data_IF_635182612712
#
_entry.id   IF_635182612712
#
_cell.length_a   1.000
_cell.length_b   1.000
_cell.length_c   1.000
_cell.angle_alpha   90.00
_cell.angle_beta   90.00
_cell.angle_gamma   90.00
#
_symmetry.space_group_name_H-M   'P 1'
#
loop_
_entity.id
_entity.type
_entity.pdbx_description
1 polymer ?
#
# COMPACT_ATOMS: atom_id res chain seq x y z
N UNK A 1 6.97 -10.69 3.99
CA UNK A 1 7.22 -10.26 2.66
C UNK A 1 6.71 -8.62 2.81
N UNK A 2 5.80 -8.22 3.07
CA UNK A 2 5.29 -6.51 3.00
C UNK A 2 6.02 -5.60 4.52
N UNK A 3 5.93 -5.95 5.37
CA UNK A 3 6.96 -5.66 6.24
C UNK A 3 8.45 -5.11 5.84
N UNK A 4 8.99 -6.40 5.30
CA UNK A 4 10.30 -5.98 5.13
C UNK A 4 10.51 -5.27 3.20
N UNK A 5 9.46 -5.07 2.82
CA UNK A 5 9.48 -4.13 1.16
C UNK A 5 9.36 -2.19 2.15
N UNK A 6 8.64 -2.41 3.53
CA UNK A 6 8.59 -0.87 3.92
C UNK A 6 10.05 -0.90 4.67
N UNK A 7 10.38 -1.99 5.48
CA UNK A 7 11.40 -1.76 6.23
C UNK A 7 12.71 -1.24 5.57
N UNK A 8 12.65 -1.76 4.40
CA UNK A 8 13.98 -1.91 2.73
C UNK A 8 14.21 -0.44 2.37
N UNK A 9 12.29 0.27 2.03
CA UNK A 9 11.69 1.77 1.53
C UNK A 9 12.24 2.43 2.48
N UNK A 10 12.00 2.12 3.62
CA UNK A 10 12.66 2.97 5.25
C UNK A 10 14.24 3.32 5.49
N UNK A 11 15.09 1.66 5.21
CA UNK A 11 16.46 1.79 5.55
C UNK A 11 17.31 2.56 4.66
N UNK A 12 16.68 2.97 2.96
CA UNK A 12 17.49 3.59 2.17
C UNK A 12 16.39 4.94 2.43
N UNK A 13 15.57 5.53 3.10
CA UNK A 13 15.49 6.71 3.07
C UNK A 13 14.55 7.80 2.15
N UNK A 14 14.04 6.54 1.58
CA UNK A 14 13.47 6.68 0.25
C UNK A 14 12.34 7.97 0.69
N UNK A 15 11.80 8.92 0.13
CA UNK A 15 10.93 9.89 0.09
C UNK A 15 9.60 8.76 -0.37
N UNK A 16 8.55 9.75 -0.24
CA UNK A 16 7.03 9.51 -0.25
C UNK A 16 6.97 8.70 -1.71
N UNK A 17 7.17 9.22 -2.79
CA UNK A 17 7.02 8.91 -4.35
C UNK A 17 7.64 7.82 -4.17
N UNK A 18 8.91 7.93 -3.93
CA UNK A 18 9.96 6.61 -4.39
C UNK A 18 9.58 5.19 -3.55
N UNK A 19 8.94 5.36 -2.52
CA UNK A 19 8.21 3.91 -1.66
C UNK A 19 6.96 3.46 -2.01
N UNK A 20 6.23 4.87 -3.39
CA UNK A 20 5.38 4.28 -3.55
C UNK A 20 5.22 4.02 -4.84
N UNK A 21 6.67 4.11 -5.95
CA UNK A 21 7.00 3.24 -6.56
C UNK A 21 7.27 2.18 -6.42
N UNK A 22 8.19 1.65 -5.01
CA UNK A 22 8.40 0.75 -5.04
C UNK A 22 7.80 -0.60 -4.52
N UNK A 23 6.57 -0.04 -3.95
CA UNK A 23 5.45 -0.84 -3.69
C UNK A 23 4.65 -1.07 -5.05
N UNK A 24 4.42 -0.15 -5.76
CA UNK A 24 4.00 -0.29 -7.24
C UNK A 24 5.13 -1.52 -8.14
N UNK A 25 6.12 -1.43 -8.26
CA UNK A 25 6.97 -2.60 -8.80
C UNK A 25 6.49 -4.13 -8.23
N UNK A 26 6.47 -3.74 -6.74
CA UNK A 26 6.18 -5.47 -6.02
C UNK A 26 4.40 -5.87 -6.51
N UNK A 27 3.78 -4.89 -6.49
CA UNK A 27 2.54 -5.48 -6.72
C UNK A 27 2.22 -5.90 -8.12
N UNK A 28 3.09 -4.77 -8.97
CA UNK A 28 2.86 -5.49 -10.56
C UNK A 28 3.79 -6.76 -10.70
N UNK A 29 4.48 -7.21 -10.36
CA UNK A 29 4.52 -8.54 -10.08
C UNK A 29 4.18 -9.26 -9.60
N UNK A 30 3.40 -9.37 -8.30
CA UNK A 30 3.32 -10.28 -7.79
C UNK A 30 1.37 -10.08 -8.11
N UNK A 31 0.72 -9.43 -9.13
CA UNK A 31 -0.37 -9.52 -9.74
C UNK A 31 0.00 -10.19 -11.32
N UNK A 32 1.09 -10.39 -11.44
CA UNK A 32 1.33 -10.65 -12.58
C UNK A 32 1.51 -12.49 -12.37
N UNK A 33 2.22 -12.56 -11.17
CA UNK A 33 2.19 -14.28 -11.03
C UNK A 33 0.65 -14.60 -10.55
N UNK A 34 0.05 -13.73 -9.57
CA UNK A 34 -0.89 -14.21 -9.09
C UNK A 34 -2.18 -14.46 -10.71
N UNK A 35 -2.17 -13.40 -12.07
CA UNK A 35 -2.53 -13.90 -13.17
C UNK A 35 -2.42 -15.31 -13.98
N UNK A 36 -1.05 -15.60 -13.54
CA UNK A 36 -0.36 -16.47 -14.44
C UNK A 36 -0.12 -18.06 -13.85
N UNK A 37 -0.96 -17.90 -12.28
CA UNK A 37 -1.12 -18.87 -11.53
C UNK A 37 0.18 -19.49 -10.81
N UNK A 38 1.26 -18.84 -10.95
CA UNK A 38 2.59 -19.09 -10.32
C UNK A 38 2.55 -18.42 -9.35
N UNK A 39 3.44 -19.20 -8.64
CA UNK A 39 4.54 -18.71 -7.24
C UNK A 39 5.28 -17.71 -7.32
N UNK A 40 5.66 -16.72 -6.09
CA UNK A 40 6.23 -15.37 -5.90
C UNK A 40 8.15 -15.64 -5.60
N UNK A 41 8.53 -15.72 -6.61
CA UNK A 41 10.34 -16.25 -6.32
C UNK A 41 10.45 -14.83 -5.74
N UNK A 42 10.97 -15.10 -4.55
CA UNK A 42 11.73 -14.01 -3.92
C UNK A 42 12.95 -12.96 -4.75
N UNK A 43 13.93 -14.06 -5.45
CA UNK A 43 14.71 -13.57 -6.47
C UNK A 43 14.69 -12.73 -7.13
N UNK A 44 13.51 -13.34 -7.78
CA UNK A 44 13.03 -12.44 -9.43
C UNK A 44 12.07 -10.85 -8.59
N UNK A 45 11.51 -11.25 -7.29
CA UNK A 45 11.13 -10.06 -6.71
C UNK A 45 12.22 -9.07 -6.57
N UNK A 46 12.63 -9.62 -5.57
CA UNK A 46 14.75 -8.87 -6.01
C UNK A 46 14.81 -7.65 -7.04
N UNK A 47 14.93 -8.62 -8.49
CA UNK A 47 15.31 -8.55 -9.30
C UNK A 47 14.35 -7.17 -10.17
N UNK A 48 13.29 -7.33 -9.68
CA UNK A 48 11.85 -6.48 -10.14
C UNK A 48 11.66 -5.06 -9.46
N UNK A 49 12.39 -5.16 -8.09
CA UNK A 49 12.22 -3.64 -7.45
C UNK A 49 13.90 -3.12 -7.78
N UNK A 50 13.45 -2.01 -8.28
CA UNK A 50 14.73 -1.04 -8.22
C UNK A 50 15.92 -1.63 -7.18
N UNK A 51 17.08 -1.48 -7.47
CA UNK A 51 18.12 -1.14 -5.99
C UNK A 51 17.88 -0.37 -5.83
N UNK A 52 17.64 0.10 -4.19
CA UNK A 52 17.66 1.31 -3.60
C UNK A 52 18.89 1.39 -2.53
N UNK A 53 19.81 2.41 -2.74
CA UNK A 53 20.78 1.92 -1.85
C UNK A 53 21.93 1.50 -2.33
N UNK A 54 22.37 0.47 -0.96
CA UNK A 54 23.60 -0.36 -1.44
C UNK A 54 23.67 -1.67 -1.86
N UNK A 55 22.39 -2.13 -1.63
CA UNK A 55 21.70 -3.65 -1.74
C UNK A 55 20.40 -3.25 -2.33
N UNK A 56 20.55 -4.75 -3.00
CA UNK A 56 19.08 -5.15 -2.97
C UNK A 56 18.08 -5.77 -2.30
N UNK A 57 16.67 -6.18 -2.24
CA UNK A 57 15.72 -6.58 -1.35
C UNK A 57 16.25 -7.75 -0.85
N UNK A 58 16.84 -8.29 -1.52
CA UNK A 58 17.06 -10.07 -1.00
C UNK A 58 18.14 -10.27 0.04
N UNK A 59 19.18 -9.45 -0.77
CA UNK A 59 20.10 -8.97 0.26
C UNK A 59 19.68 -8.35 1.80
N UNK A 60 18.96 -7.05 1.57
CA UNK A 60 18.46 -6.78 3.04
C UNK A 60 17.52 -7.28 4.17
N UNK A 61 17.30 -8.48 2.81
CA UNK A 61 15.82 -9.35 3.53
C UNK A 61 16.72 -10.25 4.45
N UNK A 62 17.61 -10.98 4.29
CA UNK A 62 18.50 -11.83 4.81
C UNK A 62 18.96 -11.20 5.92
N UNK A 63 19.97 -9.75 5.39
CA UNK A 63 20.69 -9.51 6.87
C UNK A 63 19.62 -8.92 7.84
N UNK A 64 18.95 -8.21 7.63
CA UNK A 64 17.84 -7.90 8.69
C UNK A 64 16.88 -9.29 9.46
N UNK A 65 17.36 -10.29 8.76
CA UNK A 65 16.86 -11.76 9.44
C UNK A 65 15.52 -12.02 9.55
N UNK A 66 15.07 -11.30 8.00
CA UNK A 66 13.68 -12.45 7.88
C UNK A 66 13.79 -13.43 7.52
N UNK A 67 13.10 -14.22 7.86
CA UNK A 67 13.07 -15.57 7.29
C UNK A 67 11.55 -15.65 6.33
N UNK A 68 11.98 -15.02 4.68
CA UNK A 68 11.13 -15.03 3.70
C UNK A 68 11.32 -16.48 3.23
N UNK A 69 10.19 -17.18 2.26
CA UNK A 69 10.25 -18.38 1.46
C UNK A 69 11.38 -17.72 0.59
N UNK A 70 12.18 -18.98 -0.30
CA UNK A 70 12.72 -18.64 -1.22
C UNK A 70 11.11 -18.23 -2.62
N UNK A 71 10.11 -19.17 -2.06
CA UNK A 71 9.03 -19.17 -3.30
C UNK A 71 7.81 -19.28 -2.30
N UNK A 72 6.35 -18.55 -2.39
CA UNK A 72 5.73 -17.96 -1.91
C UNK A 72 4.53 -18.06 -2.79
N UNK A 73 3.09 -18.77 -2.54
CA UNK A 73 1.70 -18.41 -3.56
C UNK A 73 1.67 -16.92 -3.15
N UNK A 74 1.24 -16.77 -4.82
CA UNK A 74 0.89 -15.45 -4.77
C UNK A 74 -0.86 -15.35 -4.34
N UNK A 75 -0.85 -14.49 -3.13
CA UNK A 75 -2.34 -14.24 -2.70
C UNK A 75 -2.77 -12.52 -2.66
N UNK A 76 -4.18 -13.12 -3.04
CA UNK A 76 -4.75 -11.57 -3.17
C UNK A 76 -5.12 -10.85 -2.01
N UNK A 77 -5.01 -11.05 -0.86
CA UNK A 77 -4.84 -10.91 0.68
C UNK A 77 -3.67 -10.02 0.44
N UNK A 78 -2.42 -10.44 0.66
CA UNK A 78 -1.13 -9.42 0.05
C UNK A 78 -1.16 -8.90 -0.71
N UNK A 79 -1.51 -9.08 -2.15
CA UNK A 79 -1.73 -8.02 -2.95
C UNK A 79 -2.77 -6.63 -2.55
N UNK A 80 -3.84 -6.75 -1.75
CA UNK A 80 -4.63 -6.04 -0.99
C UNK A 80 -4.18 -5.23 -0.24
N UNK A 81 -3.10 -5.83 0.45
CA UNK A 81 -2.47 -4.88 1.73
C UNK A 81 -1.12 -3.76 1.10
N UNK A 82 -0.73 -4.36 -0.23
CA UNK A 82 0.05 -3.51 -0.36
C UNK A 82 -0.39 -2.53 -2.04
N UNK A 83 -1.41 -2.30 -1.62
CA UNK A 83 -2.63 -1.65 -2.87
C UNK A 83 -3.29 -0.56 -2.06
N UNK A 84 -3.96 -1.10 -0.54
CA UNK A 84 -4.86 -0.52 0.25
C UNK A 84 -4.74 -0.45 1.13
N UNK A 85 -4.70 1.13 2.07
CA UNK A 85 -5.20 1.46 3.41
C UNK A 85 -6.51 0.99 4.08
N UNK A 86 -6.34 0.17 4.94
CA UNK A 86 -7.93 0.41 5.44
C UNK A 86 -7.93 -0.40 6.97
N UNK A 87 -8.95 0.59 7.64
CA UNK A 87 -8.88 0.61 9.17
C UNK A 87 -10.44 0.68 9.91
N UNK A 88 -10.92 0.28 10.51
CA UNK A 88 -12.11 0.31 11.65
C UNK A 88 -12.11 0.87 12.77
N UNK A 89 -12.93 1.33 13.36
CA UNK A 89 -12.77 2.22 14.70
C UNK A 89 -14.03 3.10 15.11
N UNK A 90 -14.41 3.23 16.37
CA UNK A 90 -15.13 4.68 16.65
C UNK A 90 -16.70 4.81 15.37
N UNK A 91 -17.04 3.52 15.20
CA UNK A 91 -18.27 3.93 14.55
C UNK A 91 -17.81 4.18 12.59
N UNK A 92 -16.23 4.17 12.52
CA UNK A 92 -16.10 4.66 11.32
C UNK A 92 -15.12 3.43 10.77
N UNK A 93 -15.41 3.02 9.65
CA UNK A 93 -14.59 2.39 8.75
C UNK A 93 -14.36 2.85 7.31
N UNK A 94 -13.28 2.44 6.91
CA UNK A 94 -12.52 3.43 5.60
C UNK A 94 -11.69 2.07 5.20
N UNK A 95 -11.47 2.00 3.59
CA UNK A 95 -10.68 1.38 2.77
C UNK A 95 -10.44 2.63 1.40
N UNK A 96 -9.06 2.85 1.08
CA UNK A 96 -8.93 3.39 0.12
C UNK A 96 -7.35 2.98 -0.57
N UNK A 97 -7.30 3.44 -1.86
CA UNK A 97 -5.89 2.93 -2.78
C UNK A 97 -4.86 3.58 -2.16
N UNK A 98 -3.92 3.42 -1.76
CA UNK A 98 -2.61 3.62 -1.00
C UNK A 98 -1.92 4.96 -1.66
N UNK A 99 -1.54 4.73 -3.03
CA UNK A 99 -1.85 5.71 -4.47
C UNK A 99 -2.47 7.01 -3.81
N UNK A 100 -3.74 7.32 -3.39
CA UNK A 100 -4.39 8.39 -3.13
C UNK A 100 -3.99 8.93 -1.84
N UNK A 101 -3.43 8.53 -1.08
CA UNK A 101 -2.32 9.25 0.47
C UNK A 101 -1.63 10.26 -0.47
N UNK A 102 -1.67 11.77 -0.34
CA UNK A 102 -0.93 12.34 -1.07
C UNK A 102 -1.74 13.36 -1.55
N UNK A 103 -1.92 12.91 -2.74
CA UNK A 103 -3.09 13.24 -3.91
C UNK A 103 -4.49 13.42 -3.69
N UNK A 104 -5.23 12.62 -2.73
CA UNK A 104 -6.40 12.86 -2.45
C UNK A 104 -6.75 12.89 -0.85
N UNK A 105 -5.92 12.03 -0.27
CA UNK A 105 -6.18 11.65 0.86
C UNK A 105 -4.78 12.11 1.76
N UNK A 106 -4.61 13.16 2.65
CA UNK A 106 -3.88 13.57 3.22
C UNK A 106 -3.92 13.47 4.78
N UNK A 107 -3.34 12.41 5.41
CA UNK A 107 -2.42 12.50 6.55
C UNK A 107 -1.75 13.70 7.48
N UNK A 108 -2.37 14.29 8.62
CA UNK A 108 -1.31 15.13 9.34
C UNK A 108 -1.18 14.14 10.57
N UNK A 109 -0.11 13.62 10.63
CA UNK A 109 0.04 12.95 12.28
C UNK A 109 0.76 13.68 13.32
N UNK A 110 0.71 15.54 13.27
CA UNK A 110 0.62 15.89 14.77
C UNK A 110 -0.89 16.37 15.36
N UNK A 111 -1.62 16.55 14.15
CA UNK A 111 -3.40 16.15 14.63
C UNK A 111 -4.31 15.40 14.66
N UNK A 112 -3.41 14.18 14.32
CA UNK A 112 -4.07 12.54 13.89
C UNK A 112 -5.48 13.29 12.71
N UNK A 113 -5.18 14.08 11.80
CA UNK A 113 -5.85 14.51 11.14
C UNK A 113 -6.11 13.61 9.95
N UNK A 114 -7.06 12.78 9.45
CA UNK A 114 -7.06 12.50 7.88
C UNK A 114 -7.81 13.07 7.05
N UNK A 115 -7.80 13.98 5.47
CA UNK A 115 -8.29 15.15 5.29
C UNK A 115 -8.57 14.03 3.84
N UNK A 116 -9.39 13.92 3.50
CA UNK A 116 -10.55 13.46 1.71
C UNK A 116 -10.32 14.41 1.03
N UNK A 117 -9.79 15.14 0.24
CA UNK A 117 -10.14 16.17 -1.08
C UNK A 117 -10.59 15.10 -1.83
N UNK A 118 -12.33 15.83 -2.39
CA UNK A 118 -12.83 15.33 -3.25
C UNK A 118 -14.04 14.34 -2.64
N UNK A 119 -15.26 14.20 -1.88
CA UNK A 119 -16.07 13.31 -1.35
C UNK A 119 -16.42 12.92 -2.55
N UNK A 120 -16.46 11.35 -2.11
CA UNK A 120 -16.63 9.95 -2.73
C UNK A 120 -18.23 10.38 -3.28
N UNK A 121 -18.96 9.79 -4.39
CA UNK A 121 -20.15 10.54 -5.19
C UNK A 121 -21.25 10.16 -4.51
N UNK A 122 -21.10 8.94 -3.92
CA UNK A 122 -22.09 8.37 -3.32
C UNK A 122 -22.69 8.88 -2.02
N UNK A 123 -21.21 9.23 -0.94
CA UNK A 123 -21.25 9.74 0.26
C UNK A 123 -21.66 11.00 -0.14
N UNK A 124 -21.04 12.34 -1.00
CA UNK A 124 -21.91 13.49 -1.03
C UNK A 124 -23.42 13.58 -1.36
N UNK A 125 -24.25 12.14 -2.10
CA UNK A 125 -25.27 12.17 -2.53
C UNK A 125 -26.17 12.18 -1.20
N UNK A 126 -25.41 11.52 -0.26
CA UNK A 126 -26.29 11.06 0.53
C UNK A 126 -26.10 12.48 1.78
N UNK A 127 -25.08 13.02 1.53
CA UNK A 127 -24.67 14.11 2.45
C UNK A 127 -25.98 15.21 2.25
N UNK A 128 -26.06 15.07 1.07
CA UNK A 128 -26.56 16.38 0.34
C UNK A 128 -28.26 16.25 0.71
N UNK A 129 -28.86 14.65 0.10
CA UNK A 129 -30.25 14.41 0.31
C UNK A 129 -30.75 14.93 2.12
N UNK A 130 -29.22 14.56 3.30
CA UNK A 130 -29.92 14.78 4.42
C UNK A 130 -29.80 16.29 4.75
N UNK A 131 -28.61 16.97 4.52
CA UNK A 131 -28.63 18.99 4.13
C UNK A 131 -30.33 19.29 3.96
N UNK A 132 -30.69 18.72 2.56
CA UNK A 132 -32.27 19.14 1.86
C UNK A 132 -33.26 18.64 2.58
N UNK A 133 -33.29 17.61 3.23
CA UNK A 133 -34.15 17.56 3.94
C UNK A 133 -34.21 17.92 5.50
N UNK A 134 -33.37 18.29 6.72
CA UNK A 134 -33.23 19.01 7.49
C UNK A 134 -33.87 20.84 7.14
N UNK A 135 -33.88 20.99 5.92
CA UNK A 135 -34.39 22.47 5.59
C UNK A 135 -35.80 22.48 5.33
N UNK A 136 -36.54 21.96 5.47
CA UNK A 136 -37.96 21.64 5.45
C UNK A 136 -39.23 21.36 6.89
#
# INVERSE_FOLDING_TARGET
MLQAVDDYCADAQLDKNERQSVRQQVYSYCNEQLQAGEEIELQELSKEIAPVGEKDFLQFSSEQGYQLEDSFPADRGTLRQLTKFAGSGGGISMNFDAMLLGERIFWDAATDTLTIRGTPPNLRDQLQRRQNSGNK
#
